data_IF_644006800736
#
_entry.id   IF_644006800736
#
_cell.length_a   1.000
_cell.length_b   1.000
_cell.length_c   1.000
_cell.angle_alpha   90.00
_cell.angle_beta   90.00
_cell.angle_gamma   90.00
#
_symmetry.space_group_name_H-M   'P 1'
#
loop_
_entity.id
_entity.type
_entity.pdbx_description
1 polymer ?
#
# COMPACT_ATOMS: atom_id res chain seq x y z
N UNK A 1 20.11 0.16 22.08
CA UNK A 1 19.11 -0.64 22.02
C UNK A 1 19.05 -0.49 20.32
N UNK A 2 18.96 -1.11 19.47
CA UNK A 2 19.60 -1.30 18.24
C UNK A 2 18.21 -0.53 17.19
N UNK A 3 18.15 0.72 16.65
CA UNK A 3 16.84 0.98 15.70
C UNK A 3 16.53 0.06 14.75
N UNK A 4 16.45 -1.08 14.19
CA UNK A 4 16.10 -1.95 13.56
C UNK A 4 15.96 -3.09 13.79
N UNK A 5 15.13 -3.69 13.62
CA UNK A 5 14.92 -5.25 14.36
C UNK A 5 16.17 -6.33 13.60
N UNK A 6 16.59 -6.93 14.47
CA UNK A 6 17.99 -8.12 13.84
C UNK A 6 17.34 -9.41 14.55
N UNK A 7 17.34 -10.12 13.41
CA UNK A 7 17.06 -11.59 13.82
C UNK A 7 17.85 -11.95 14.95
N UNK A 8 17.10 -13.00 15.88
CA UNK A 8 17.85 -13.10 16.95
C UNK A 8 18.45 -14.59 16.31
N UNK A 9 19.10 -15.29 17.27
CA UNK A 9 19.94 -16.58 16.74
C UNK A 9 19.40 -17.50 16.58
N UNK A 10 18.13 -17.90 17.65
CA UNK A 10 17.21 -19.25 17.40
C UNK A 10 16.31 -19.02 16.52
N UNK A 11 15.85 -17.61 15.93
CA UNK A 11 14.72 -17.25 15.06
C UNK A 11 14.75 -17.85 13.80
N UNK A 12 13.29 -18.14 13.64
CA UNK A 12 13.33 -18.75 12.11
C UNK A 12 12.93 -17.47 11.05
N UNK A 13 13.48 -17.94 9.84
CA UNK A 13 12.94 -16.08 8.80
C UNK A 13 11.48 -16.17 8.98
N UNK A 14 11.04 -17.07 9.22
CA UNK A 14 8.90 -16.50 9.29
C UNK A 14 8.54 -15.39 10.62
N UNK A 15 9.13 -16.21 11.45
CA UNK A 15 8.94 -15.48 12.90
C UNK A 15 9.70 -14.01 12.85
N UNK A 16 10.83 -13.90 12.54
CA UNK A 16 11.40 -12.28 12.61
C UNK A 16 10.33 -11.79 11.19
N UNK A 17 10.17 -12.39 10.48
CA UNK A 17 9.31 -11.27 9.48
C UNK A 17 7.83 -10.65 10.08
N UNK A 18 7.40 -11.85 10.70
CA UNK A 18 5.97 -11.57 11.68
C UNK A 18 6.42 -10.85 12.91
N UNK A 19 7.71 -10.40 13.30
CA UNK A 19 7.66 -9.34 14.07
C UNK A 19 7.86 -8.21 13.46
N UNK A 20 8.49 -8.04 12.38
CA UNK A 20 8.65 -7.20 11.69
C UNK A 20 7.45 -6.31 10.95
N UNK A 21 6.72 -7.41 10.85
CA UNK A 21 5.03 -6.79 10.24
C UNK A 21 4.71 -6.16 11.31
N UNK A 22 4.34 -6.71 12.61
CA UNK A 22 3.97 -6.37 13.70
C UNK A 22 3.90 -4.54 13.86
N UNK A 23 5.79 -4.67 14.10
CA UNK A 23 5.97 -3.42 14.62
C UNK A 23 6.03 -2.45 12.86
N UNK A 24 5.91 -2.62 11.99
CA UNK A 24 5.46 -2.22 10.61
C UNK A 24 3.59 -1.81 10.92
N UNK A 25 3.10 -2.84 11.48
CA UNK A 25 2.17 -2.63 11.84
C UNK A 25 1.64 -1.49 12.36
N UNK A 26 2.53 -1.23 13.80
CA UNK A 26 2.47 0.11 14.72
C UNK A 26 2.61 0.75 14.15
N UNK A 27 3.87 1.11 13.19
CA UNK A 27 4.52 2.16 12.87
C UNK A 27 2.62 2.92 12.02
N UNK A 28 2.26 1.99 11.06
CA UNK A 28 1.10 2.45 10.21
C UNK A 28 -0.12 2.67 11.06
N UNK A 29 -0.37 2.29 12.36
CA UNK A 29 -1.60 2.46 13.00
C UNK A 29 -1.35 4.28 13.89
N UNK A 30 0.14 4.43 14.17
CA UNK A 30 0.45 5.59 14.40
C UNK A 30 0.64 6.55 13.63
N UNK A 31 1.42 5.99 12.77
CA UNK A 31 1.21 7.80 11.33
C UNK A 31 0.00 7.75 11.03
N UNK A 32 -0.95 6.73 10.91
CA UNK A 32 -2.01 7.00 10.33
C UNK A 32 -3.04 7.74 11.31
N UNK A 33 -3.28 7.52 12.70
CA UNK A 33 -3.79 7.96 13.94
C UNK A 33 -3.11 9.46 13.63
N UNK A 34 -2.00 9.42 14.25
CA UNK A 34 -1.34 11.06 14.40
C UNK A 34 -1.39 11.60 13.18
N UNK A 35 -1.70 11.42 11.74
CA UNK A 35 -1.87 12.07 10.59
C UNK A 35 -3.10 12.27 10.48
N UNK A 36 -4.13 11.95 11.25
CA UNK A 36 -5.85 12.13 11.28
C UNK A 36 -6.20 13.25 12.13
N UNK A 37 -5.19 13.27 13.31
CA UNK A 37 -5.61 14.02 14.78
C UNK A 37 -4.91 14.85 13.71
N UNK A 38 -3.78 15.06 13.69
CA UNK A 38 -2.82 16.32 13.16
C UNK A 38 -3.78 17.22 12.35
N UNK A 39 -4.26 16.38 11.25
CA UNK A 39 -5.07 17.65 10.41
C UNK A 39 -6.19 18.24 10.90
N UNK A 40 -6.87 16.81 11.49
CA UNK A 40 -8.07 17.18 12.38
C UNK A 40 -8.29 18.44 12.60
N UNK A 41 -6.81 19.10 13.90
CA UNK A 41 -6.72 19.74 14.59
C UNK A 41 -5.94 20.83 14.13
N UNK A 42 -5.77 21.22 12.80
CA UNK A 42 -4.53 21.73 12.04
C UNK A 42 -5.34 23.14 12.23
N UNK A 43 -6.59 23.73 12.02
CA UNK A 43 -6.83 25.26 12.54
C UNK A 43 -6.66 25.49 13.63
N UNK A 44 -6.74 24.55 14.74
CA UNK A 44 -6.41 24.88 16.21
C UNK A 44 -4.91 25.26 16.80
N UNK A 45 -4.41 24.45 16.25
CA UNK A 45 -2.60 24.69 15.86
C UNK A 45 -2.01 25.66 15.29
N UNK A 46 -2.62 25.67 14.01
CA UNK A 46 -2.20 26.67 13.53
C UNK A 46 -2.51 28.37 14.04
N UNK A 47 -3.34 28.66 14.30
CA UNK A 47 -3.99 29.69 15.09
C UNK A 47 -3.11 29.86 16.62
N UNK A 48 -2.33 29.00 16.49
CA UNK A 48 -1.52 29.44 17.92
C UNK A 48 -0.14 29.49 17.56
N UNK A 49 0.35 28.73 16.11
CA UNK A 49 1.27 29.27 15.72
C UNK A 49 1.57 30.22 15.30
N UNK A 50 0.86 31.27 14.17
CA UNK A 50 0.55 32.21 13.42
C UNK A 50 0.66 33.71 14.13
N UNK A 51 0.55 33.78 15.29
CA UNK A 51 1.14 34.73 16.29
C UNK A 51 1.90 34.99 16.75
N UNK A 52 2.80 34.14 16.58
CA UNK A 52 4.34 33.87 17.01
C UNK A 52 5.26 34.86 16.27
N UNK A 53 6.33 35.17 16.21
CA UNK A 53 7.11 36.41 15.89
C UNK A 53 8.45 36.09 15.74
N UNK A 54 8.79 35.98 14.78
CA UNK A 54 10.73 35.58 14.00
C UNK A 54 10.76 34.20 13.73
N UNK A 55 11.75 34.41 15.18
CA UNK A 55 12.25 32.71 15.43
C UNK A 55 11.86 31.76 15.70
N UNK A 56 10.41 31.89 16.55
CA UNK A 56 9.46 31.08 17.54
C UNK A 56 8.79 30.68 16.00
N UNK A 57 8.07 31.34 15.48
CA UNK A 57 7.36 31.27 14.37
C UNK A 57 8.15 30.41 13.29
N UNK A 58 9.05 31.13 12.66
CA UNK A 58 9.99 29.75 11.86
C UNK A 58 9.87 28.34 12.34
N UNK A 59 10.54 28.70 13.37
CA UNK A 59 10.79 26.81 14.19
C UNK A 59 9.30 26.34 14.36
N UNK A 60 8.43 26.63 14.87
CA UNK A 60 6.82 25.86 15.35
C UNK A 60 6.37 25.97 13.73
N UNK A 61 6.29 26.72 12.71
CA UNK A 61 5.54 26.46 11.65
C UNK A 61 6.95 25.24 10.68
N UNK A 62 8.05 25.45 10.44
CA UNK A 62 9.00 24.11 10.54
C UNK A 62 8.70 22.89 11.11
N UNK A 63 8.47 22.71 12.44
CA UNK A 63 8.33 21.95 13.43
C UNK A 63 6.94 21.43 12.51
N UNK A 64 5.79 22.12 12.36
CA UNK A 64 4.45 21.83 12.28
C UNK A 64 4.59 21.31 10.68
N UNK A 65 5.35 21.72 9.39
CA UNK A 65 5.40 21.16 8.51
C UNK A 65 6.09 19.93 8.33
N UNK A 66 7.13 19.33 9.19
CA UNK A 66 7.51 18.55 9.19
C UNK A 66 7.01 17.27 9.53
N UNK A 67 6.47 17.57 11.05
CA UNK A 67 5.50 16.47 11.80
C UNK A 67 4.77 16.12 10.29
N UNK A 68 3.50 17.13 9.92
CA UNK A 68 3.21 17.02 9.14
C UNK A 68 3.81 16.17 7.53
N UNK A 69 4.57 16.24 6.96
CA UNK A 69 5.34 15.41 5.84
C UNK A 69 5.86 14.18 6.57
N UNK A 70 6.26 13.65 7.42
CA UNK A 70 6.93 12.72 8.12
C UNK A 70 5.80 11.88 8.65
N UNK A 71 4.63 11.88 9.21
CA UNK A 71 3.63 10.62 9.94
C UNK A 71 3.13 10.43 8.36
N UNK A 72 2.37 10.94 7.29
CA UNK A 72 1.99 9.90 6.24
C UNK A 72 3.29 9.17 5.94
N UNK A 73 4.30 9.48 5.62
CA UNK A 73 5.36 8.57 5.23
C UNK A 73 5.51 7.57 6.29
N UNK A 74 5.62 7.88 7.33
CA UNK A 74 5.64 6.31 8.54
C UNK A 74 4.31 5.68 8.32
N UNK A 75 3.36 6.18 7.99
CA UNK A 75 2.35 5.72 7.80
C UNK A 75 1.86 4.35 6.76
N UNK A 76 2.43 5.19 5.30
CA UNK A 76 2.29 4.48 3.87
C UNK A 76 3.30 3.37 3.92
N UNK A 77 4.67 3.87 4.55
CA UNK A 77 6.07 2.70 4.89
C UNK A 77 5.46 1.82 5.48
N UNK A 78 5.00 2.09 6.48
CA UNK A 78 4.53 1.13 7.72
C UNK A 78 3.29 -0.05 6.97
N UNK A 79 2.46 0.76 6.29
CA UNK A 79 1.52 -0.47 5.90
C UNK A 79 2.10 -1.53 4.77
N UNK A 80 2.74 -0.80 3.99
CA UNK A 80 3.63 -1.38 2.63
C UNK A 80 4.35 -2.41 3.34
N UNK A 81 5.32 -2.51 4.71
CA UNK A 81 6.27 -3.57 5.41
C UNK A 81 4.96 -4.36 6.07
N UNK A 82 4.28 -3.80 6.55
CA UNK A 82 2.80 -4.55 7.80
C UNK A 82 2.37 -5.63 6.61
N UNK A 83 2.04 -5.36 5.21
CA UNK A 83 1.36 -6.49 4.47
C UNK A 83 2.89 -7.16 3.86
N UNK A 84 3.43 -6.50 3.81
CA UNK A 84 4.91 -7.31 2.86
C UNK A 84 5.27 -8.52 3.65
N UNK A 85 5.86 -7.78 5.00
CA UNK A 85 6.39 -8.70 5.69
C UNK A 85 5.57 -9.73 6.23
N UNK A 86 4.06 -9.57 6.50
CA UNK A 86 3.18 -10.34 7.04
C UNK A 86 2.86 -11.20 6.36
N UNK A 87 2.83 -11.16 4.42
CA UNK A 87 2.73 -12.47 3.56
C UNK A 87 3.60 -12.83 3.90
N UNK A 88 5.06 -12.70 3.75
CA UNK A 88 6.06 -13.36 3.90
C UNK A 88 6.61 -13.96 4.88
N UNK A 89 5.85 -13.79 5.81
CA UNK A 89 5.98 -14.77 7.61
C UNK A 89 5.02 -15.73 7.19
N UNK A 90 4.01 -15.46 6.26
CA UNK A 90 3.01 -17.01 5.90
C UNK A 90 3.92 -18.02 4.94
N UNK A 91 4.61 -17.48 4.40
CA UNK A 91 5.46 -19.24 3.22
C UNK A 91 6.39 -19.29 4.15
N UNK A 92 7.12 -18.52 4.82
CA UNK A 92 8.66 -19.00 5.45
C UNK A 92 7.85 -20.05 6.63
N UNK A 93 9.61 -20.94 6.70
CA UNK A 93 9.21 -21.58 8.24
C UNK A 93 9.53 -20.89 9.63
N UNK A 94 8.36 -20.93 10.63
CA UNK A 94 7.75 -20.64 11.66
C UNK A 94 8.13 -21.59 12.93
N UNK A 95 8.07 -21.02 14.18
CA UNK A 95 7.59 -22.03 15.20
C UNK A 95 6.33 -22.29 15.49
N UNK A 96 5.52 -21.53 14.88
CA UNK A 96 3.83 -21.47 15.45
C UNK A 96 3.11 -20.94 14.51
N UNK A 97 2.35 -22.00 13.59
CA UNK A 97 0.94 -21.57 12.68
C UNK A 97 -0.06 -21.11 13.58
N UNK A 98 -0.74 -19.92 12.98
CA UNK A 98 -1.62 -19.16 13.37
C UNK A 98 -2.61 -19.03 12.53
N UNK A 99 -3.41 -20.44 11.83
CA UNK A 99 -4.40 -19.81 10.63
C UNK A 99 -5.04 -19.43 10.31
N UNK A 100 -6.10 -18.65 11.67
CA UNK A 100 -6.86 -17.28 10.83
C UNK A 100 -6.58 -16.53 10.65
N UNK A 101 -5.57 -15.91 11.80
CA UNK A 101 -4.37 -14.99 11.13
C UNK A 101 -3.71 -14.62 10.13
N UNK A 102 -3.07 -15.76 9.48
CA UNK A 102 -2.53 -16.31 8.16
C UNK A 102 -3.25 -16.15 6.98
N UNK A 103 -4.69 -16.46 7.46
CA UNK A 103 -5.82 -16.29 6.47
C UNK A 103 -6.07 -14.30 6.18
N UNK A 104 -6.33 -14.21 7.09
CA UNK A 104 -6.40 -12.87 6.64
C UNK A 104 -5.30 -11.93 6.60
N UNK A 105 -3.90 -11.83 6.83
CA UNK A 105 -2.73 -11.40 6.12
C UNK A 105 -2.63 -12.07 4.55
N UNK A 106 -3.33 -13.35 4.21
CA UNK A 106 -3.10 -13.85 2.65
C UNK A 106 -3.90 -13.11 1.63
N UNK A 107 -5.63 -12.68 2.56
CA UNK A 107 -7.01 -12.26 1.70
C UNK A 107 -6.21 -11.07 1.91
N UNK A 108 -6.33 -9.72 2.88
CA UNK A 108 -5.85 -8.41 2.84
C UNK A 108 -4.70 -8.54 1.71
N UNK A 109 -3.34 -9.21 1.59
CA UNK A 109 -2.31 -9.14 0.78
C UNK A 109 -2.70 -9.03 -0.99
N UNK A 110 -3.75 -10.05 -0.67
CA UNK A 110 -4.18 -10.63 -2.17
C UNK A 110 -5.17 -9.47 -2.81
N UNK A 111 -6.17 -8.96 -1.64
CA UNK A 111 -6.79 -7.52 -2.21
C UNK A 111 -6.31 -6.62 -2.14
N UNK A 112 -5.07 -6.22 -1.90
CA UNK A 112 -4.09 -5.25 -1.98
C UNK A 112 -2.97 -4.82 -2.54
N UNK A 113 -3.33 -6.38 -2.94
CA UNK A 113 -1.57 -6.06 -4.49
C UNK A 113 -2.39 -6.19 -5.76
N UNK A 114 -4.29 -6.69 -6.01
CA UNK A 114 -4.85 -6.52 -7.41
C UNK A 114 -5.52 -4.97 -7.11
N UNK A 115 -5.97 -4.66 -5.97
CA UNK A 115 -6.36 -3.36 -6.08
C UNK A 115 -6.61 -1.96 -7.45
N UNK A 116 -5.40 -1.85 -7.63
CA UNK A 116 -4.81 -1.28 -8.80
C UNK A 116 -5.50 -1.50 -10.08
N UNK A 117 -5.24 -3.42 -10.49
CA UNK A 117 -6.18 -3.78 -11.67
C UNK A 117 -7.39 -3.44 -11.51
N UNK A 118 -8.00 -3.99 -10.21
CA UNK A 118 -9.59 -3.86 -9.97
C UNK A 118 -10.01 -2.46 -9.93
N UNK A 119 -9.15 -1.50 -9.89
CA UNK A 119 -9.72 0.37 -9.83
C UNK A 119 -9.54 0.37 -11.25
N UNK A 120 -8.85 -0.46 -12.44
CA UNK A 120 -8.77 0.03 -13.53
C UNK A 120 -9.99 -0.58 -14.49
N UNK A 121 -10.12 -2.19 -14.06
CA UNK A 121 -11.43 -2.20 -14.64
C UNK A 121 -12.34 -1.45 -14.70
N UNK A 122 -12.28 -1.10 -12.62
CA UNK A 122 -13.96 -0.80 -12.19
C UNK A 122 -13.79 0.59 -13.24
N UNK A 123 -12.65 1.69 -13.79
CA UNK A 123 -12.56 2.60 -14.78
C UNK A 123 -13.03 2.45 -15.80
N UNK A 124 -12.67 1.49 -16.38
CA UNK A 124 -13.20 0.92 -17.53
C UNK A 124 -14.72 0.94 -17.77
N UNK A 125 -15.37 -0.06 -17.01
CA UNK A 125 -16.77 -0.44 -16.54
C UNK A 125 -17.20 1.13 -16.51
N UNK A 126 -17.02 2.16 -15.58
CA UNK A 126 -17.16 2.71 -15.65
C UNK A 126 -17.97 4.02 -16.72
N UNK A 127 -16.38 4.02 -17.67
CA UNK A 127 -16.33 4.54 -18.86
C UNK A 127 -17.52 3.87 -19.95
N UNK A 128 -17.65 2.99 -19.74
CA UNK A 128 -18.85 1.91 -21.02
C UNK A 128 -20.10 2.14 -20.33
N UNK A 129 -20.05 2.20 -19.18
CA UNK A 129 -21.81 2.94 -18.29
C UNK A 129 -21.87 4.41 -18.72
N UNK A 130 -21.02 5.29 -18.37
CA UNK A 130 -21.53 6.78 -18.77
C UNK A 130 -21.39 6.98 -19.96
N UNK A 131 -20.33 6.29 -20.82
CA UNK A 131 -20.31 7.04 -22.05
C UNK A 131 -18.89 8.02 -22.31
N UNK A 132 -18.76 7.66 -21.26
CA UNK A 132 -17.46 9.10 -20.48
C UNK A 132 -16.56 8.52 -20.06
N UNK A 133 -14.79 9.19 -20.79
CA UNK A 133 -13.75 8.92 -19.60
C UNK A 133 -13.34 10.35 -19.32
N UNK A 134 -13.24 10.12 -18.29
CA UNK A 134 -12.66 11.18 -17.94
C UNK A 134 -10.99 11.11 -17.17
N UNK A 135 -10.13 12.11 -17.53
CA UNK A 135 -8.66 12.38 -17.16
C UNK A 135 -8.38 13.28 -16.41
N UNK A 136 -8.04 13.43 -15.08
CA UNK A 136 -7.98 13.95 -14.04
C UNK A 136 -6.86 15.06 -14.56
N UNK A 137 -5.66 14.47 -15.68
CA UNK A 137 -4.82 15.41 -15.30
C UNK A 137 -4.18 14.75 -16.80
N UNK A 138 -3.97 15.64 -17.99
CA UNK A 138 -4.42 16.53 -18.20
C UNK A 138 -5.72 17.11 -18.42
N UNK A 139 -6.84 17.84 -17.67
CA UNK A 139 -8.37 17.79 -17.61
C UNK A 139 -8.79 17.55 -18.46
N UNK A 140 -9.42 16.21 -19.38
CA UNK A 140 -10.14 16.22 -20.61
C UNK A 140 -11.12 15.00 -20.39
N UNK A 141 -12.31 14.94 -20.88
CA UNK A 141 -13.19 14.11 -20.70
C UNK A 141 -13.76 13.54 -22.75
N UNK A 142 -13.62 12.01 -22.75
CA UNK A 142 -13.97 11.86 -24.12
C UNK A 142 -15.14 11.12 -24.06
N UNK A 143 -15.62 11.54 -24.91
CA UNK A 143 -17.06 11.11 -25.32
C UNK A 143 -17.24 10.01 -26.46
N UNK A 144 -18.45 9.16 -26.35
CA UNK A 144 -18.85 8.18 -26.53
C UNK A 144 -19.26 8.32 -28.09
N UNK A 145 -20.09 9.83 -27.79
CA UNK A 145 -21.30 10.12 -28.80
C UNK A 145 -20.19 11.47 -29.62
N UNK A 146 -19.38 11.97 -29.33
CA UNK A 146 -18.60 12.68 -30.08
C UNK A 146 -17.14 12.36 -30.52
N UNK A 147 -16.38 11.76 -29.16
CA UNK A 147 -15.06 11.74 -30.02
C UNK A 147 -14.76 10.56 -30.06
N UNK A 148 -15.48 9.04 -30.77
CA UNK A 148 -15.46 7.62 -30.38
C UNK A 148 -14.44 6.97 -30.35
N UNK A 149 -13.48 7.61 -31.25
CA UNK A 149 -11.77 7.32 -31.36
C UNK A 149 -10.85 7.53 -30.46
N UNK A 150 -11.10 8.87 -29.38
CA UNK A 150 -10.31 9.05 -27.98
C UNK A 150 -11.19 8.18 -26.75
N UNK A 151 -11.96 7.75 -26.69
CA UNK A 151 -12.86 7.44 -25.92
C UNK A 151 -12.40 5.59 -25.80
N UNK A 152 -12.27 5.31 -27.11
CA UNK A 152 -11.81 3.97 -27.46
C UNK A 152 -10.59 3.46 -27.02
N UNK A 153 -9.69 4.66 -26.85
CA UNK A 153 -8.04 4.87 -26.48
C UNK A 153 -8.08 4.69 -25.45
N UNK A 154 -9.17 5.50 -24.54
CA UNK A 154 -9.13 5.52 -22.98
C UNK A 154 -9.52 4.51 -22.61
N UNK A 155 -10.37 3.78 -22.91
CA UNK A 155 -10.95 2.40 -22.15
C UNK A 155 -9.86 1.11 -22.48
N UNK A 156 -9.45 1.30 -23.87
CA UNK A 156 -8.06 0.15 -23.72
C UNK A 156 -7.05 0.95 -23.15
N UNK A 157 -6.44 1.71 -22.73
CA UNK A 157 -5.61 2.07 -21.75
C UNK A 157 -5.70 1.60 -20.26
N UNK A 158 -7.26 1.63 -19.95
CA UNK A 158 -7.54 1.25 -18.48
C UNK A 158 -7.35 -0.29 -18.35
N UNK A 159 -7.70 -0.88 -19.40
CA UNK A 159 -7.87 -2.22 -19.85
C UNK A 159 -6.17 -2.80 -19.87
N UNK A 160 -4.91 -1.87 -20.10
CA UNK A 160 -3.83 -2.36 -20.52
C UNK A 160 -3.29 -1.91 -19.04
N UNK A 161 -3.49 -1.05 -18.57
CA UNK A 161 -2.86 -0.75 -17.23
C UNK A 161 -3.78 -2.06 -16.37
N UNK A 162 -5.02 -2.52 -16.21
CA UNK A 162 -5.18 -3.63 -15.44
C UNK A 162 -4.81 -4.87 -15.29
N UNK A 163 -4.14 -5.26 -17.04
CA UNK A 163 -3.75 -6.30 -17.01
C UNK A 163 -2.43 -6.42 -17.11
N UNK A 164 -1.38 -5.21 -17.07
CA UNK A 164 -0.05 -4.86 -16.56
C UNK A 164 0.13 -5.11 -14.38
N UNK A 165 -0.97 -4.48 -14.35
CA UNK A 165 -1.17 -4.72 -12.68
C UNK A 165 -1.33 -6.04 -12.36
N UNK A 166 -2.39 -6.30 -12.88
CA UNK A 166 -3.11 -7.99 -12.37
C UNK A 166 -1.42 -8.96 -12.65
N UNK A 167 -0.56 -8.81 -13.99
CA UNK A 167 0.02 -9.42 -14.37
C UNK A 167 1.40 -9.59 -13.12
N UNK A 168 1.44 -8.26 -12.86
CA UNK A 168 2.65 -7.66 -11.58
C UNK A 168 2.40 -8.44 -9.84
N UNK A 169 1.02 -7.96 -10.01
CA UNK A 169 0.50 -8.53 -8.79
C UNK A 169 0.75 -10.26 -8.88
N UNK A 170 0.28 -11.07 -9.85
CA UNK A 170 0.06 -12.38 -9.84
C UNK A 170 1.66 -12.81 -10.33
N UNK A 171 2.76 -12.06 -10.44
CA UNK A 171 3.96 -12.66 -11.10
C UNK A 171 5.00 -12.43 -9.09
N UNK A 172 4.18 -11.93 -8.26
CA UNK A 172 4.83 -11.65 -6.58
C UNK A 172 3.94 -12.76 -5.94
N UNK A 173 2.42 -14.08 -6.25
CA UNK A 173 1.72 -14.43 -5.68
C UNK A 173 1.70 -15.98 -6.19
N UNK A 174 2.46 -15.69 -7.42
CA UNK A 174 2.56 -17.06 -8.18
C UNK A 174 3.70 -18.22 -7.38
N UNK A 175 4.64 -18.04 -7.07
CA UNK A 175 5.42 -18.45 -6.55
C UNK A 175 4.94 -18.71 -4.91
N UNK A 176 4.12 -18.69 -4.50
CA UNK A 176 3.71 -18.10 -3.32
C UNK A 176 2.23 -19.52 -3.41
N UNK A 177 1.74 -19.35 -4.00
CA UNK A 177 0.40 -20.24 -4.02
C UNK A 177 0.62 -21.24 -5.12
N UNK A 178 1.64 -21.39 -5.88
CA UNK A 178 1.85 -22.57 -6.74
C UNK A 178 2.81 -23.17 -6.55
N UNK A 179 2.95 -24.15 -5.41
CA UNK A 179 4.54 -24.66 -4.60
C UNK A 179 4.88 -25.33 -5.87
N UNK A 180 6.26 -25.30 -6.35
CA UNK A 180 6.73 -26.40 -7.02
C UNK A 180 6.63 -27.72 -6.54
N UNK A 181 5.47 -28.66 -7.43
CA UNK A 181 5.64 -29.94 -7.07
C UNK A 181 7.07 -30.40 -7.52
N UNK A 182 7.56 -30.99 -6.42
CA UNK A 182 8.66 -31.51 -6.06
C UNK A 182 9.63 -31.68 -7.11
N UNK A 183 11.23 -31.00 -7.25
CA UNK A 183 12.01 -31.97 -7.73
C UNK A 183 12.55 -32.85 -6.88
N UNK A 184 11.69 -34.23 -7.40
CA UNK A 184 11.72 -35.19 -6.17
C UNK A 184 12.13 -36.57 -7.16
N UNK A 185 12.44 -36.38 -8.17
CA UNK A 185 12.92 -37.81 -8.97
C UNK A 185 14.68 -37.30 -9.71
N UNK A 186 15.60 -37.02 -8.63
CA UNK A 186 17.03 -37.58 -9.03
C UNK A 186 17.51 -38.15 -7.21
N UNK A 187 16.97 -39.03 -6.77
CA UNK A 187 17.79 -39.83 -6.10
C UNK A 187 17.12 -41.15 -5.79
N UNK A 188 17.83 -41.99 -6.82
CA UNK A 188 17.34 -43.49 -7.00
C UNK A 188 18.52 -44.39 -8.30
#
# INVERSE_FOLDING_TARGET
MPLFPHPRASELPGDFARRVAAYALVAFLLGTAGSAWLFIRLPEIWARVMPLEGASFMFAATALGGVMAVLPVIAAVGFVLALWCGVESVYRPRRQASPFADRAIVSLGLLVWFAPAAAAIASAIRALASGRVHFVRPPRDYFLATDPVAFWEGVGFWLIMAGLFAFLAWRYWRGKLLPKADEGSSAA
#
